data_IF_863669714092
#
_entry.id   IF_863669714092
#
_cell.length_a   1.000
_cell.length_b   1.000
_cell.length_c   1.000
_cell.angle_alpha   90.00
_cell.angle_beta   90.00
_cell.angle_gamma   90.00
#
_symmetry.space_group_name_H-M   'P 1'
#
loop_
_entity.id
_entity.type
_entity.pdbx_description
1 polymer ?
#
# COMPACT_ATOMS: atom_id res chain seq x y z
N UNK A 1 7.30 -5.22 -10.60
CA UNK A 1 7.01 -3.72 -9.42
C UNK A 1 8.18 -3.91 -8.69
N UNK A 2 9.08 -3.37 -8.72
CA UNK A 2 10.59 -3.37 -8.15
C UNK A 2 10.35 -3.73 -6.49
N UNK A 3 11.50 -5.08 -6.32
CA UNK A 3 11.04 -5.50 -5.19
C UNK A 3 11.61 -4.53 -3.52
N UNK A 4 10.73 -4.34 -2.50
CA UNK A 4 10.82 -3.46 -1.75
C UNK A 4 12.45 -3.85 -0.91
N UNK A 5 12.95 -2.70 -0.52
CA UNK A 5 14.64 -2.81 -0.03
C UNK A 5 14.75 -3.28 1.38
N UNK A 6 15.43 -3.77 2.08
CA UNK A 6 15.57 -4.39 3.00
C UNK A 6 15.02 -2.78 4.27
N UNK A 7 15.42 -1.45 3.84
CA UNK A 7 15.34 -0.07 4.48
C UNK A 7 14.13 0.04 4.31
N UNK A 8 13.14 -0.49 3.34
CA UNK A 8 11.60 -0.56 3.55
C UNK A 8 11.05 -1.60 4.25
N UNK A 9 11.47 -2.60 4.35
CA UNK A 9 10.95 -3.73 5.20
C UNK A 9 11.11 -3.59 6.64
N UNK A 10 11.84 -2.65 7.05
CA UNK A 10 12.38 -2.62 8.31
C UNK A 10 12.56 -0.52 8.82
N UNK A 11 12.43 -0.09 8.32
CA UNK A 11 11.67 1.75 8.46
C UNK A 11 10.79 1.59 9.89
N UNK A 12 10.77 2.54 10.56
CA UNK A 12 10.01 3.01 11.69
C UNK A 12 8.10 3.24 11.04
N UNK A 13 7.11 2.45 12.19
CA UNK A 13 6.10 3.97 11.55
C UNK A 13 5.22 2.24 11.80
N UNK A 14 3.96 2.25 11.41
CA UNK A 14 2.82 1.27 12.11
C UNK A 14 3.16 0.41 10.91
N UNK A 15 2.68 -0.60 11.39
CA UNK A 15 2.71 -2.51 11.39
C UNK A 15 2.45 -2.56 9.83
N UNK A 16 3.17 -3.00 8.68
CA UNK A 16 2.79 -3.26 7.64
C UNK A 16 3.22 -4.51 6.78
N UNK A 17 2.30 -4.46 6.00
CA UNK A 17 2.04 -6.04 4.87
C UNK A 17 2.63 -5.71 3.42
N UNK A 18 4.02 -5.89 3.27
CA UNK A 18 4.50 -5.33 2.08
C UNK A 18 5.44 -6.69 1.11
N UNK A 19 3.76 -7.02 -0.21
CA UNK A 19 4.56 -7.45 -1.19
C UNK A 19 6.53 -7.38 -1.25
N UNK A 20 6.26 -8.93 -1.41
CA UNK A 20 8.36 -8.62 -1.35
C UNK A 20 8.66 -8.90 -2.91
N UNK A 21 7.78 -8.92 -3.84
CA UNK A 21 7.94 -9.53 -5.37
C UNK A 21 6.55 -9.38 -6.00
N UNK A 22 6.50 -10.12 -7.75
CA UNK A 22 5.19 -9.79 -8.33
C UNK A 22 4.62 -11.81 -7.86
N UNK A 23 3.05 -11.87 -8.30
CA UNK A 23 2.59 -12.62 -7.43
C UNK A 23 3.34 -14.16 -7.94
N UNK A 24 3.70 -13.96 -9.20
CA UNK A 24 4.46 -15.12 -9.54
C UNK A 24 5.82 -15.67 -9.31
N UNK A 25 6.17 -14.96 -8.28
CA UNK A 25 7.88 -14.95 -7.44
C UNK A 25 7.17 -15.01 -6.17
N UNK A 26 6.01 -14.75 -5.38
CA UNK A 26 5.57 -15.26 -4.17
C UNK A 26 4.50 -16.91 -4.33
N UNK A 27 4.85 -16.93 -3.12
CA UNK A 27 4.20 -18.21 -2.19
C UNK A 27 2.07 -17.81 -2.42
N UNK A 28 1.76 -18.83 -2.80
CA UNK A 28 0.28 -19.01 -2.68
C UNK A 28 -0.24 -18.48 -1.38
N UNK A 29 -1.18 -17.24 -1.04
CA UNK A 29 -1.87 -16.94 -0.20
C UNK A 29 -2.08 -17.98 0.26
N UNK A 30 -1.90 -18.47 1.77
CA UNK A 30 -2.39 -19.45 2.41
C UNK A 30 -1.59 -20.46 2.25
N UNK A 31 -0.48 -20.82 1.81
CA UNK A 31 0.73 -21.64 1.55
C UNK A 31 1.38 -22.09 3.00
N UNK A 32 1.71 -23.02 3.57
CA UNK A 32 2.44 -23.55 4.73
C UNK A 32 3.92 -23.40 4.06
N UNK A 33 4.47 -22.38 4.34
CA UNK A 33 6.05 -22.93 4.42
C UNK A 33 6.80 -23.35 5.46
N UNK A 34 6.07 -24.00 6.12
CA UNK A 34 6.77 -24.34 7.59
C UNK A 34 7.35 -23.62 8.37
N UNK A 35 8.23 -24.08 8.73
CA UNK A 35 9.19 -22.91 10.36
C UNK A 35 9.88 -21.87 9.43
N UNK A 36 9.72 -20.56 10.45
CA UNK A 36 10.53 -19.63 9.72
C UNK A 36 11.66 -19.66 10.59
N UNK A 37 12.76 -19.67 9.76
CA UNK A 37 14.35 -19.80 10.63
C UNK A 37 14.58 -18.46 11.23
N UNK A 38 15.38 -19.13 12.45
CA UNK A 38 15.72 -18.12 13.82
C UNK A 38 16.34 -16.47 12.87
N UNK A 39 17.42 -17.08 12.01
CA UNK A 39 18.26 -16.30 11.33
C UNK A 39 17.67 -15.23 9.79
N UNK A 40 16.49 -15.59 9.30
CA UNK A 40 16.06 -15.39 8.60
C UNK A 40 16.05 -13.91 8.22
N UNK A 41 16.10 -13.37 7.11
CA UNK A 41 16.28 -11.99 6.91
C UNK A 41 14.81 -10.85 6.99
N UNK A 42 14.89 -9.30 6.53
CA UNK A 42 14.11 -9.45 6.54
C UNK A 42 12.53 -9.71 5.75
N UNK A 43 13.38 -9.64 4.15
CA UNK A 43 12.61 -10.33 3.02
C UNK A 43 12.05 -11.39 3.56
N UNK A 44 12.64 -12.45 4.14
CA UNK A 44 12.01 -13.87 3.77
C UNK A 44 10.62 -13.18 5.38
N UNK A 45 10.94 -13.20 6.40
CA UNK A 45 10.14 -12.50 7.59
C UNK A 45 9.21 -12.31 6.70
N UNK A 46 8.85 -11.32 5.66
CA UNK A 46 7.55 -10.67 5.22
C UNK A 46 7.40 -11.28 4.08
N UNK A 47 7.53 -12.33 3.41
CA UNK A 47 7.50 -13.62 2.59
C UNK A 47 6.53 -14.36 3.22
N UNK A 48 7.05 -15.02 4.54
CA UNK A 48 6.17 -15.91 5.26
C UNK A 48 5.29 -15.87 5.78
N UNK A 49 5.53 -14.24 6.55
CA UNK A 49 3.77 -13.16 7.17
C UNK A 49 3.03 -13.30 5.58
N UNK A 50 3.22 -12.97 4.42
CA UNK A 50 2.23 -12.88 3.94
C UNK A 50 1.67 -14.38 2.97
N UNK A 51 2.56 -15.53 3.09
CA UNK A 51 1.93 -16.27 3.06
C UNK A 51 1.35 -16.97 4.29
N UNK A 52 1.28 -16.75 5.31
CA UNK A 52 0.35 -17.19 6.16
C UNK A 52 -1.05 -16.76 6.08
N UNK A 53 -2.14 -17.47 6.71
CA UNK A 53 -3.22 -17.61 6.24
C UNK A 53 -4.30 -15.67 6.91
N UNK A 54 -3.42 -15.34 8.12
CA UNK A 54 -3.70 -13.70 8.35
C UNK A 54 -3.29 -12.86 7.06
N UNK A 55 -2.17 -13.32 6.80
CA UNK A 55 -1.45 -12.46 6.38
C UNK A 55 -1.95 -12.25 4.76
N UNK A 56 -2.36 -13.39 4.12
CA UNK A 56 -3.45 -13.73 2.98
C UNK A 56 -4.67 -12.80 3.21
N UNK A 57 -5.19 -12.81 4.29
CA UNK A 57 -6.51 -12.20 4.49
C UNK A 57 -6.80 -10.88 4.55
N UNK A 58 -5.63 -10.44 5.04
CA UNK A 58 -4.96 -9.05 5.46
C UNK A 58 -5.04 -8.64 4.11
N UNK A 59 -3.83 -9.00 3.39
CA UNK A 59 -3.47 -8.53 1.96
C UNK A 59 -4.62 -8.52 1.31
N UNK A 60 -5.49 -9.17 1.22
CA UNK A 60 -5.95 -9.37 0.31
C UNK A 60 -7.46 -8.30 -0.20
N UNK A 61 -7.87 -7.44 1.21
CA UNK A 61 -8.86 -6.77 1.95
C UNK A 61 -7.91 -5.10 1.09
N UNK A 62 -6.29 -5.03 1.59
CA UNK A 62 -5.80 -4.13 0.89
C UNK A 62 -6.10 -4.06 -0.83
N UNK A 63 -6.20 -4.91 -1.70
CA UNK A 63 -6.73 -4.63 -2.76
C UNK A 63 -7.91 -3.97 -3.05
N UNK A 64 -9.37 -4.45 -2.14
CA UNK A 64 -10.22 -3.89 -1.83
C UNK A 64 -10.62 -2.78 -1.62
N UNK A 65 -9.59 -2.25 -0.58
CA UNK A 65 -9.00 -0.91 -0.66
C UNK A 65 -8.65 0.54 -1.90
N UNK A 66 -7.92 0.16 -2.18
CA UNK A 66 -6.60 0.61 -3.06
C UNK A 66 -7.48 0.84 -4.20
N UNK A 67 -7.98 -0.71 -4.87
CA UNK A 67 -9.31 0.27 -6.03
C UNK A 67 -9.87 1.67 -6.57
N UNK A 68 -10.66 1.43 -5.22
CA UNK A 68 -11.62 2.86 -5.63
C UNK A 68 -10.84 3.60 -5.53
N UNK A 69 -9.89 4.03 -4.85
CA UNK A 69 -8.91 5.44 -4.44
C UNK A 69 -7.96 5.53 -5.75
N UNK A 70 -7.80 4.53 -7.10
CA UNK A 70 -7.67 4.55 -8.46
C UNK A 70 -9.01 5.17 -9.10
N UNK A 71 -10.00 4.35 -9.03
CA UNK A 71 -11.22 4.21 -9.75
C UNK A 71 -11.97 5.80 -9.62
N UNK A 72 -11.51 6.38 -8.54
CA UNK A 72 -11.72 8.06 -7.95
C UNK A 72 -11.05 9.39 -8.42
N UNK A 73 -9.77 8.69 -8.68
CA UNK A 73 -8.83 9.74 -9.48
C UNK A 73 -9.16 10.12 -10.85
N UNK A 74 -8.97 8.49 -11.53
CA UNK A 74 -9.31 8.69 -12.75
C UNK A 74 -10.67 8.83 -13.38
N UNK A 75 -11.62 8.65 -12.77
CA UNK A 75 -13.18 8.89 -13.25
C UNK A 75 -14.26 10.14 -12.60
N UNK A 76 -13.80 10.39 -11.21
CA UNK A 76 -14.31 11.44 -10.74
C UNK A 76 -13.15 12.47 -10.68
N UNK A 77 -11.84 12.50 -10.39
CA UNK A 77 -11.14 13.58 -10.90
C UNK A 77 -10.71 13.96 -11.79
N UNK A 78 -10.86 12.68 -12.99
CA UNK A 78 -10.32 12.56 -14.54
C UNK A 78 -8.98 12.85 -14.63
N UNK A 79 -7.84 12.28 -13.90
CA UNK A 79 -6.80 12.12 -13.84
C UNK A 79 -6.65 10.93 -14.90
N UNK A 80 -7.24 10.44 -16.11
CA UNK A 80 -6.59 9.88 -17.13
C UNK A 80 -5.13 10.04 -17.85
N UNK A 81 -4.88 11.03 -17.83
CA UNK A 81 -3.86 11.39 -18.58
C UNK A 81 -2.89 12.74 -17.77
N UNK A 82 -2.29 12.94 -18.37
CA UNK A 82 -1.06 13.83 -17.06
C UNK A 82 -0.81 15.10 -18.37
N UNK A 83 -0.94 15.93 -17.87
CA UNK A 83 -1.13 17.45 -18.66
C UNK A 83 0.34 17.90 -18.75
N UNK A 84 1.49 17.66 -18.21
CA UNK A 84 2.97 17.70 -18.14
C UNK A 84 3.84 16.64 -18.54
N UNK A 85 4.87 16.71 -18.52
CA UNK A 85 5.63 15.74 -19.56
C UNK A 85 7.37 15.65 -18.25
N UNK A 86 7.79 14.31 -18.10
CA UNK A 86 8.90 14.22 -17.38
C UNK A 86 8.19 13.95 -16.31
N UNK A 87 9.10 12.55 -15.68
CA UNK A 87 8.37 11.93 -14.44
C UNK A 87 7.98 12.76 -13.65
N UNK A 88 9.42 13.17 -12.94
CA UNK A 88 9.24 14.49 -12.21
C UNK A 88 7.60 15.51 -12.14
N UNK A 89 7.51 16.28 -12.80
CA UNK A 89 6.58 16.77 -13.38
C UNK A 89 5.24 15.88 -13.11
N UNK A 90 5.08 14.33 -13.80
CA UNK A 90 3.74 14.03 -14.12
C UNK A 90 3.52 13.32 -12.40
N UNK A 91 4.21 13.22 -11.67
CA UNK A 91 4.71 12.77 -10.19
C UNK A 91 3.81 13.83 -9.21
N UNK A 92 4.45 14.89 -9.68
CA UNK A 92 3.86 16.16 -8.95
C UNK A 92 2.52 15.98 -8.67
N UNK A 93 2.11 15.81 -10.05
CA UNK A 93 0.60 15.83 -10.39
C UNK A 93 -0.42 15.21 -9.88
N UNK A 94 0.47 13.51 -9.84
CA UNK A 94 -0.21 12.66 -9.44
C UNK A 94 -0.44 12.73 -7.65
N UNK A 95 0.87 13.14 -6.82
CA UNK A 95 0.89 13.74 -5.46
C UNK A 95 -0.16 14.92 -5.34
N UNK A 96 -0.54 15.92 -5.93
CA UNK A 96 -1.34 16.46 -5.70
C UNK A 96 -2.44 15.84 -5.68
N UNK A 97 -2.85 15.78 -6.70
CA UNK A 97 -4.59 15.04 -7.06
C UNK A 97 -4.64 13.74 -5.66
N UNK A 98 -3.79 13.16 -5.49
CA UNK A 98 -4.02 12.51 -4.08
C UNK A 98 -4.22 13.15 -2.83
N UNK A 99 -2.92 14.03 -2.47
CA UNK A 99 -3.37 15.28 -2.07
C UNK A 99 -5.13 15.35 -1.69
N UNK A 100 -5.21 16.16 -2.73
CA UNK A 100 -6.84 16.46 -2.69
C UNK A 100 -7.69 15.48 -2.21
N UNK A 101 -7.55 14.69 -3.24
CA UNK A 101 -8.45 13.33 -2.18
C UNK A 101 -8.38 13.26 -1.30
N UNK A 102 -7.21 13.56 0.12
CA UNK A 102 -7.20 12.36 0.48
C UNK A 102 -7.85 13.41 2.00
N UNK A 103 -7.66 14.75 1.42
CA UNK A 103 -8.24 16.04 2.58
C UNK A 103 -9.95 16.00 2.15
N UNK A 104 -10.19 15.54 1.14
CA UNK A 104 -11.62 15.55 0.33
C UNK A 104 -11.96 14.62 1.61
N UNK A 105 -11.79 13.33 1.31
CA UNK A 105 -11.95 12.47 2.83
C UNK A 105 -11.83 12.58 4.16
N UNK A 106 -10.84 13.29 4.40
CA UNK A 106 -10.66 13.98 6.01
C UNK A 106 -11.85 15.30 5.95
N UNK A 107 -11.93 15.85 5.10
CA UNK A 107 -13.14 16.99 5.19
C UNK A 107 -14.93 16.26 5.05
N UNK A 108 -14.62 15.38 5.11
CA UNK A 108 -16.34 14.35 4.98
C UNK A 108 -16.44 13.50 6.21
N UNK A 109 -15.80 13.47 6.52
CA UNK A 109 -15.85 12.89 8.37
C UNK A 109 -16.78 13.32 9.05
N UNK A 110 -16.78 12.69 10.34
CA UNK A 110 -17.78 13.49 11.43
C UNK A 110 -16.45 14.56 11.97
N UNK A 111 -17.23 15.76 12.93
CA UNK A 111 -15.91 16.23 13.33
C UNK A 111 -15.14 15.92 14.13
N UNK A 112 -15.16 15.08 14.92
CA UNK A 112 -14.27 13.98 15.82
C UNK A 112 -13.97 13.33 15.43
N UNK A 113 -14.31 12.51 14.22
CA UNK A 113 -13.63 11.39 13.62
C UNK A 113 -12.43 12.40 12.88
N UNK A 114 -12.43 13.48 12.29
CA UNK A 114 -11.44 14.37 11.23
C UNK A 114 -10.83 15.03 12.64
N UNK A 115 -10.93 15.21 13.54
CA UNK A 115 -9.62 15.26 14.88
C UNK A 115 -9.04 14.41 14.85
N UNK A 116 -9.47 13.12 15.21
CA UNK A 116 -8.33 12.05 15.76
C UNK A 116 -7.70 11.72 14.69
N UNK A 117 -8.47 11.88 13.12
CA UNK A 117 -7.61 12.01 11.99
C UNK A 117 -6.24 12.37 11.67
N UNK A 118 -6.36 14.04 11.82
CA UNK A 118 -5.52 14.59 11.99
C UNK A 118 -3.98 14.78 12.99
N UNK A 119 -4.24 13.67 13.87
CA UNK A 119 -3.41 13.77 14.93
C UNK A 119 -2.77 12.73 15.52
N UNK A 120 -3.06 11.70 14.42
CA UNK A 120 -2.30 10.11 14.33
C UNK A 120 -0.88 10.85 13.31
#
# INVERSE_FOLDING_TARGET
>A
MTAPTNENLTAPGPDRLIATGNSRDLPRLGEDLGLLPSDADARTRMTHRLASTDGATLYKRRAATVEPVNGHLKDRTGLRRFSRRGLAACQAELDFAALVLNLRKVLSLAPDERAAALTA
#
